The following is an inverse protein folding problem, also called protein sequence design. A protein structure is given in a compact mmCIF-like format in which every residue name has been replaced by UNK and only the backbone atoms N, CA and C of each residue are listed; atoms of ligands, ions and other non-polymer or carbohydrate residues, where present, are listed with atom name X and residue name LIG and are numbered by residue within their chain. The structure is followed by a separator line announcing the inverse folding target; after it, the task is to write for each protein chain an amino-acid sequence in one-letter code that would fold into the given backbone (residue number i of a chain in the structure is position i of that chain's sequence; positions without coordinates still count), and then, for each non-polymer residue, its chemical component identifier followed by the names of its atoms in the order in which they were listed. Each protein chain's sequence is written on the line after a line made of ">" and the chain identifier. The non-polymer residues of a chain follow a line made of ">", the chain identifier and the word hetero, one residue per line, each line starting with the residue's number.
data_IF_439205803979
#
_entry.id   IF_439205803979
#
_cell.length_a   1.000
_cell.length_b   1.000
_cell.length_c   1.000
_cell.angle_alpha   90.00
_cell.angle_beta   90.00
_cell.angle_gamma   90.00
#
_symmetry.space_group_name_H-M   'P 1'
#
loop_
_entity.id
_entity.type
_entity.pdbx_description
1 polymer ?
#
# COMPACT_ATOMS: atom_id res chain seq x y z
N UNK A 1 -8.56 33.91 -1.96
CA UNK A 1 -7.04 33.51 -2.15
C UNK A 1 -7.03 32.37 -3.16
N UNK A 2 -5.81 32.33 -3.96
CA UNK A 2 -5.94 31.25 -5.23
C UNK A 2 -4.92 29.89 -4.44
N UNK A 3 -5.21 28.88 -4.20
CA UNK A 3 -4.59 27.68 -4.25
C UNK A 3 -3.01 28.16 -4.27
N UNK A 4 -2.49 27.68 -3.92
CA UNK A 4 -0.85 27.23 -4.08
C UNK A 4 -0.70 26.14 -5.20
N UNK A 5 0.15 26.01 -6.38
CA UNK A 5 0.25 24.87 -6.78
C UNK A 5 1.22 23.54 -6.44
N UNK A 6 0.42 23.01 -6.43
CA UNK A 6 1.08 21.36 -5.94
C UNK A 6 2.12 20.96 -6.61
N UNK A 7 3.57 20.70 -5.32
CA UNK A 7 4.33 20.49 -6.06
C UNK A 7 4.31 18.75 -6.31
N UNK A 8 4.88 18.55 -7.58
CA UNK A 8 4.86 17.27 -8.10
C UNK A 8 5.81 16.21 -7.43
N UNK A 9 5.26 14.81 -7.41
CA UNK A 9 5.55 13.57 -6.58
C UNK A 9 7.46 13.09 -7.79
N UNK A 10 7.50 13.94 -7.78
CA UNK A 10 8.78 13.20 -8.62
C UNK A 10 9.94 13.28 -7.73
N UNK A 11 10.18 13.47 -6.80
CA UNK A 11 11.06 13.17 -6.25
C UNK A 11 10.61 13.04 -4.27
N UNK A 12 10.83 11.37 -4.19
CA UNK A 12 11.29 11.02 -2.94
C UNK A 12 12.65 11.95 -2.40
N UNK A 13 12.61 12.41 -1.07
CA UNK A 13 14.10 12.92 -0.89
C UNK A 13 15.22 11.81 -0.72
N UNK A 14 16.11 11.73 -1.51
CA UNK A 14 17.15 10.94 -0.99
C UNK A 14 17.55 10.76 0.16
N UNK A 15 16.92 9.24 0.59
CA UNK A 15 17.81 8.76 1.94
C UNK A 15 19.55 8.43 1.63
N UNK A 16 19.65 9.64 1.46
CA UNK A 16 21.20 9.91 2.30
C UNK A 16 21.73 9.41 3.50
N UNK A 17 22.16 8.31 3.75
CA UNK A 17 22.54 8.00 4.77
C UNK A 17 23.42 8.79 5.82
N UNK A 18 22.65 9.64 6.63
CA UNK A 18 23.17 10.74 7.94
C UNK A 18 22.65 9.21 9.58
N UNK A 19 23.61 8.93 9.83
CA UNK A 19 23.75 8.28 10.92
C UNK A 19 23.18 9.23 11.86
N UNK A 20 22.15 9.13 12.33
CA UNK A 20 22.09 9.92 13.52
C UNK A 20 22.42 8.78 14.96
N UNK A 21 23.55 9.75 15.64
CA UNK A 21 24.11 9.32 16.46
C UNK A 21 23.09 10.02 17.72
N UNK A 22 22.42 9.14 18.09
CA UNK A 22 21.92 8.84 19.43
C UNK A 22 22.85 8.94 20.83
N UNK A 23 22.71 10.25 20.75
CA UNK A 23 23.55 10.60 22.45
C UNK A 23 22.36 9.82 23.04
N UNK A 24 23.39 8.93 24.25
CA UNK A 24 22.69 7.90 25.28
C UNK A 24 22.75 8.96 26.75
N UNK A 25 21.42 9.15 26.87
CA UNK A 25 21.53 9.62 28.11
C UNK A 25 21.10 8.25 28.84
N UNK A 26 21.45 8.24 30.22
CA UNK A 26 21.46 7.14 31.24
C UNK A 26 20.23 7.27 32.12
N UNK A 27 19.28 6.47 31.94
CA UNK A 27 18.09 6.14 32.53
C UNK A 27 17.56 4.72 32.82
N UNK A 28 18.09 4.11 34.00
CA UNK A 28 17.66 2.81 33.97
C UNK A 28 16.45 2.72 34.37
N UNK A 29 15.59 2.15 34.22
CA UNK A 29 14.05 1.40 34.35
C UNK A 29 14.00 -0.26 33.94
N UNK A 30 14.37 -1.13 34.34
CA UNK A 30 14.05 -2.36 34.79
C UNK A 30 12.71 -2.58 34.67
N UNK A 31 12.03 -2.89 33.42
CA UNK A 31 10.40 -2.97 33.01
C UNK A 31 10.44 -4.62 32.54
N UNK A 32 10.42 -5.58 33.48
CA UNK A 32 10.07 -7.02 33.35
C UNK A 32 8.87 -7.40 32.08
N UNK A 33 8.63 -7.35 31.18
CA UNK A 33 8.01 -8.22 30.00
C UNK A 33 7.82 -9.32 30.28
N UNK A 34 6.70 -9.79 30.63
CA UNK A 34 5.86 -11.52 30.75
C UNK A 34 5.78 -11.39 29.54
N UNK A 35 6.64 -12.32 28.79
CA UNK A 35 5.88 -12.79 27.32
C UNK A 35 4.66 -13.90 27.81
N UNK A 36 3.58 -13.04 27.17
CA UNK A 36 2.71 -13.39 26.83
C UNK A 36 2.04 -13.64 25.74
N UNK A 37 2.79 -15.33 25.10
CA UNK A 37 2.49 -15.94 23.35
C UNK A 37 0.87 -15.66 23.57
N UNK A 38 0.57 -14.93 22.55
CA UNK A 38 -1.16 -14.80 22.45
C UNK A 38 -0.76 -15.08 20.84
N UNK A 39 -0.90 -16.91 20.03
CA UNK A 39 -0.87 -17.19 18.96
C UNK A 39 -1.75 -16.29 17.94
N UNK A 40 -2.03 -15.48 17.74
CA UNK A 40 -3.12 -14.82 16.63
C UNK A 40 -2.96 -15.33 15.54
N UNK A 41 -4.17 -15.97 14.93
CA UNK A 41 -4.35 -17.22 13.82
C UNK A 41 -3.55 -16.42 12.60
N UNK A 42 -2.66 -16.13 11.95
CA UNK A 42 -2.47 -15.87 10.78
C UNK A 42 -3.10 -16.42 9.59
N UNK A 43 -4.08 -15.61 9.05
CA UNK A 43 -4.64 -16.33 7.96
C UNK A 43 -4.08 -15.82 6.29
N UNK A 44 -3.26 -16.83 5.97
CA UNK A 44 -2.98 -17.06 4.83
C UNK A 44 -3.94 -16.91 3.96
N UNK A 45 -4.25 -16.00 2.88
CA UNK A 45 -5.33 -16.18 2.17
C UNK A 45 -4.25 -16.85 0.45
N UNK A 46 -4.57 -18.11 0.87
CA UNK A 46 -3.71 -18.98 0.25
C UNK A 46 -3.92 -18.59 -1.32
N UNK A 47 -2.82 -19.54 -1.59
CA UNK A 47 -2.84 -19.66 -3.15
C UNK A 47 -4.09 -20.81 -3.70
N UNK A 48 -5.24 -20.59 -4.45
CA UNK A 48 -6.01 -21.53 -4.52
C UNK A 48 -7.39 -21.08 -5.38
N UNK A 49 -6.79 -19.49 -6.18
CA UNK A 49 -7.76 -18.90 -7.11
C UNK A 49 -7.53 -19.89 -8.89
N UNK A 50 -8.55 -20.02 -8.87
CA UNK A 50 -8.04 -20.91 -10.63
C UNK A 50 -7.57 -19.63 -11.60
N UNK A 51 -7.40 -19.70 -12.37
CA UNK A 51 -6.65 -18.46 -13.73
C UNK A 51 -7.72 -18.40 -14.74
N UNK A 52 -9.22 -18.67 -14.51
CA UNK A 52 -10.15 -18.56 -15.55
C UNK A 52 -11.71 -17.28 -15.18
N UNK A 53 -11.49 -16.84 -13.83
CA UNK A 53 -12.67 -16.42 -13.26
C UNK A 53 -11.98 -14.94 -12.63
N UNK A 54 -12.50 -13.95 -13.59
CA UNK A 54 -12.52 -12.27 -13.33
C UNK A 54 -13.38 -12.62 -11.90
N UNK A 55 -12.61 -11.34 -11.30
CA UNK A 55 -13.15 -11.01 -10.24
C UNK A 55 -14.41 -10.23 -10.26
N UNK A 56 -16.04 -10.49 -10.30
CA UNK A 56 -16.56 -9.31 -10.96
C UNK A 56 -16.82 -7.85 -9.65
N UNK A 57 -17.19 -6.72 -10.57
CA UNK A 57 -16.90 -5.29 -10.01
C UNK A 57 -17.87 -5.44 -8.67
N UNK A 58 -18.89 -6.04 -8.27
CA UNK A 58 -19.75 -6.53 -7.00
C UNK A 58 -18.20 -6.42 -5.86
N UNK A 59 -18.49 -8.41 -6.56
CA UNK A 59 -17.30 -9.21 -5.54
C UNK A 59 -16.27 -8.03 -5.08
N UNK A 60 -15.58 -7.52 -6.26
CA UNK A 60 -14.05 -6.49 -6.09
C UNK A 60 -14.14 -5.54 -4.95
N UNK A 61 -15.52 -4.61 -5.15
CA UNK A 61 -16.01 -3.61 -4.23
C UNK A 61 -16.12 -3.94 -2.88
N UNK A 62 -16.96 -5.08 -3.19
CA UNK A 62 -17.52 -5.65 -1.59
C UNK A 62 -16.17 -6.09 -1.10
N UNK A 63 -15.38 -6.56 -1.59
CA UNK A 63 -13.93 -7.17 -0.79
C UNK A 63 -12.80 -6.45 -0.22
N UNK A 64 -13.34 -4.91 -1.08
CA UNK A 64 -12.23 -4.12 -0.88
C UNK A 64 -12.67 -2.82 0.25
N UNK A 65 -14.30 -2.96 0.15
CA UNK A 65 -14.87 -1.99 1.42
C UNK A 65 -14.92 -3.12 3.00
N UNK A 66 -15.12 -4.34 2.91
CA UNK A 66 -14.97 -5.24 3.58
C UNK A 66 -13.42 -5.70 4.47
N UNK A 67 -12.17 -5.66 3.08
CA UNK A 67 -11.05 -5.94 3.97
C UNK A 67 -9.87 -4.62 4.27
N UNK A 68 -10.36 -3.51 3.12
CA UNK A 68 -9.54 -2.58 2.57
C UNK A 68 -8.59 -3.02 1.40
N UNK A 69 -8.58 -3.99 0.85
CA UNK A 69 -7.78 -4.40 -0.14
C UNK A 69 -8.22 -5.54 -1.01
N UNK A 70 -8.00 -5.62 -2.24
CA UNK A 70 -7.91 -6.53 -2.89
C UNK A 70 -6.74 -6.96 -4.25
N UNK A 71 -7.11 -8.20 -4.33
CA UNK A 71 -5.47 -8.63 -4.77
C UNK A 71 -6.04 -9.53 -6.17
N UNK A 72 -5.73 -8.26 -7.04
CA UNK A 72 -6.03 -8.95 -8.43
C UNK A 72 -4.38 -9.86 -9.05
N UNK A 73 -5.38 -10.69 -9.42
CA UNK A 73 -4.21 -12.28 -9.99
C UNK A 73 -3.85 -11.87 -11.64
N UNK A 74 -2.49 -11.98 -11.85
CA UNK A 74 -2.21 -11.55 -13.53
C UNK A 74 -2.59 -10.21 -13.47
N UNK A 75 -3.07 -9.20 -13.24
CA UNK A 75 -3.32 -7.68 -13.61
C UNK A 75 -2.30 -6.78 -14.68
N UNK A 76 -0.98 -7.59 -13.83
CA UNK A 76 0.60 -6.96 -14.82
C UNK A 76 0.99 -8.40 -15.87
N UNK A 77 1.04 -8.36 -17.16
CA UNK A 77 0.82 -9.22 -17.96
C UNK A 77 2.14 -9.94 -17.59
N UNK A 78 2.30 -11.28 -17.68
CA UNK A 78 3.53 -11.73 -17.31
C UNK A 78 5.03 -11.35 -18.26
N UNK A 79 5.32 -11.47 -19.47
CA UNK A 79 6.15 -10.51 -20.25
C UNK A 79 6.47 -9.32 -19.30
N UNK A 80 5.67 -8.11 -19.09
CA UNK A 80 5.76 -7.22 -18.65
C UNK A 80 6.48 -7.21 -16.86
N UNK A 81 6.03 -8.58 -15.97
CA UNK A 81 6.31 -8.62 -15.09
C UNK A 81 7.90 -8.94 -14.75
N UNK A 82 8.19 -9.97 -16.27
CA UNK A 82 9.27 -10.57 -16.44
C UNK A 82 10.25 -9.76 -16.55
N UNK A 83 10.13 -8.50 -17.55
CA UNK A 83 10.97 -7.90 -18.16
C UNK A 83 11.19 -6.66 -16.70
N UNK A 84 9.94 -6.16 -15.58
CA UNK A 84 10.66 -5.10 -14.63
C UNK A 84 11.49 -6.29 -13.77
N UNK A 85 11.26 -7.51 -13.46
CA UNK A 85 11.92 -8.36 -12.60
C UNK A 85 14.11 -8.34 -13.24
N UNK A 86 13.78 -8.42 -14.55
CA UNK A 86 15.17 -8.79 -14.99
C UNK A 86 15.84 -6.89 -14.89
N UNK A 87 14.98 -5.89 -15.03
CA UNK A 87 15.81 -4.95 -14.92
C UNK A 87 15.94 -4.57 -13.53
N UNK A 88 15.69 -4.76 -12.43
CA UNK A 88 15.64 -4.38 -11.17
C UNK A 88 16.43 -5.28 -10.47
N UNK A 89 16.78 -6.98 -11.24
CA UNK A 89 18.37 -7.37 -10.98
C UNK A 89 19.30 -7.15 -11.40
N UNK A 90 19.07 -6.20 -12.57
CA UNK A 90 20.33 -5.29 -13.00
C UNK A 90 20.70 -3.75 -11.81
N UNK A 91 19.70 -3.77 -11.99
CA UNK A 91 19.80 -2.00 -11.02
C UNK A 91 20.32 -2.67 -9.68
N UNK A 92 20.30 -4.01 -8.85
CA UNK A 92 20.73 -4.39 -7.48
C UNK A 92 22.13 -4.56 -7.69
N UNK A 93 22.74 -5.33 -9.25
CA UNK A 93 24.30 -5.70 -9.08
C UNK A 93 24.67 -7.07 -8.56
N UNK A 94 23.33 -7.35 -8.42
CA UNK A 94 23.50 -8.76 -7.82
C UNK A 94 22.84 -9.74 -8.50
N UNK A 95 24.29 -11.45 -8.41
CA UNK A 95 23.80 -12.21 -9.21
C UNK A 95 22.41 -12.97 -9.12
N UNK A 96 21.24 -13.08 -9.63
CA UNK A 96 20.41 -14.66 -9.38
C UNK A 96 20.63 -15.43 -9.07
N UNK A 97 21.60 -16.00 -9.70
CA UNK A 97 21.84 -17.77 -9.15
C UNK A 97 23.15 -17.51 -8.10
N UNK A 98 23.50 -16.57 -8.17
CA UNK A 98 24.93 -16.64 -6.63
C UNK A 98 24.26 -15.83 -5.72
N UNK A 99 23.92 -16.36 -4.46
CA UNK A 99 23.19 -16.31 -3.17
C UNK A 99 24.58 -15.15 -2.12
N UNK A 100 25.52 -15.57 -2.69
CA UNK A 100 26.78 -14.88 -2.21
C UNK A 100 26.77 -13.02 -2.34
N UNK A 101 26.34 -12.92 -3.72
CA UNK A 101 26.03 -11.37 -4.45
C UNK A 101 25.10 -11.02 -3.21
N UNK A 102 24.48 -11.56 -2.49
CA UNK A 102 23.36 -10.47 -1.71
C UNK A 102 23.47 -10.12 -0.40
N UNK A 103 24.77 -8.89 0.01
CA UNK A 103 25.21 -8.78 0.97
C UNK A 103 24.47 -8.13 1.61
N UNK A 104 23.22 -7.58 1.48
CA UNK A 104 22.14 -6.55 1.80
C UNK A 104 20.55 -7.28 2.11
N UNK A 105 20.11 -6.89 3.55
CA UNK A 105 18.80 -7.26 3.58
C UNK A 105 18.10 -6.42 2.97
N UNK A 106 18.17 -5.22 1.83
CA UNK A 106 17.25 -4.01 1.15
C UNK A 106 18.07 -3.57 0.20
N UNK A 107 18.05 -3.50 -0.73
CA UNK A 107 18.76 -2.91 -2.13
C UNK A 107 17.21 -2.12 -2.36
N UNK A 108 18.04 -0.49 -2.26
CA UNK A 108 16.60 0.40 -2.91
C UNK A 108 17.30 0.90 -3.78
N UNK A 109 16.33 0.74 -4.86
CA UNK A 109 16.36 0.91 -6.03
C UNK A 109 15.91 1.93 -6.64
N UNK A 110 16.21 3.30 -6.84
CA UNK A 110 15.42 4.48 -7.36
C UNK A 110 14.27 4.45 -8.54
N UNK A 111 13.18 5.24 -8.56
CA UNK A 111 12.23 5.24 -9.57
C UNK A 111 12.72 4.83 -10.78
N UNK A 112 12.13 4.13 -11.51
CA UNK A 112 12.71 3.68 -12.70
C UNK A 112 11.42 3.90 -13.34
N UNK A 113 11.03 5.40 -14.63
CA UNK A 113 10.26 5.81 -15.50
C UNK A 113 10.56 4.83 -17.19
N UNK A 114 9.63 4.62 -17.79
CA UNK A 114 9.62 4.18 -18.96
C UNK A 114 9.48 2.57 -19.02
N UNK A 115 9.78 2.26 -20.31
CA UNK A 115 9.63 0.60 -20.64
C UNK A 115 8.37 0.30 -19.97
N UNK A 116 8.90 -1.37 -19.91
CA UNK A 116 7.68 -2.01 -18.57
C UNK A 116 7.21 -1.52 -17.30
N UNK A 117 7.62 -0.39 -16.49
CA UNK A 117 7.38 0.45 -15.60
C UNK A 117 6.38 1.18 -15.45
N UNK A 118 6.33 1.89 -17.48
CA UNK A 118 5.33 2.38 -17.33
C UNK A 118 4.18 1.92 -18.02
N UNK A 119 4.63 0.40 -18.45
CA UNK A 119 3.16 -0.25 -18.82
C UNK A 119 2.90 -1.05 -17.44
N UNK A 120 2.66 -1.44 -16.00
CA UNK A 120 2.89 -2.27 -15.17
C UNK A 120 1.62 -1.44 -14.84
N UNK A 121 1.50 -0.56 -14.18
CA UNK A 121 0.30 0.77 -13.68
C UNK A 121 -0.78 0.62 -14.43
N UNK A 122 -0.56 0.49 -16.25
CA UNK A 122 -1.31 0.97 -17.00
C UNK A 122 -2.24 0.11 -18.06
N UNK A 123 -1.98 -0.99 -17.18
CA UNK A 123 -3.26 -2.04 -17.95
C UNK A 123 -4.45 -1.56 -18.33
N UNK A 124 -5.58 -1.99 -19.30
CA UNK A 124 -6.88 -1.44 -19.00
C UNK A 124 -7.99 -2.20 -18.02
N UNK A 125 -7.59 -3.26 -17.27
CA UNK A 125 -7.81 -4.07 -16.36
C UNK A 125 -7.78 -3.23 -15.23
N UNK A 126 -6.41 -2.95 -14.68
CA UNK A 126 -6.17 -1.73 -13.53
C UNK A 126 -7.01 -0.71 -13.81
N UNK A 127 -6.91 0.11 -14.90
CA UNK A 127 -8.10 1.14 -15.17
C UNK A 127 -8.90 0.89 -14.52
N UNK A 128 -10.10 0.23 -15.14
CA UNK A 128 -11.36 -0.58 -14.95
C UNK A 128 -10.99 -0.72 -13.35
N UNK A 129 -10.63 -1.16 -12.36
CA UNK A 129 -10.59 -1.01 -11.07
C UNK A 129 -9.96 0.27 -10.54
N UNK A 130 -9.52 1.00 -10.62
CA UNK A 130 -8.87 2.29 -10.47
C UNK A 130 -10.70 3.43 -10.36
N UNK A 131 -11.37 3.15 -11.69
CA UNK A 131 -12.10 3.63 -11.56
C UNK A 131 -13.22 3.01 -10.47
N UNK A 132 -13.33 1.82 -10.99
CA UNK A 132 -14.27 0.95 -9.39
C UNK A 132 -14.47 2.26 -8.39
N UNK A 133 -13.04 1.76 -7.61
CA UNK A 133 -12.20 2.27 -6.20
C UNK A 133 -12.29 3.51 -6.43
N UNK A 134 -12.04 4.41 -7.12
CA UNK A 134 -11.98 5.85 -6.58
C UNK A 134 -12.38 6.84 -7.29
N UNK A 135 -13.15 6.47 -8.19
CA UNK A 135 -14.16 7.29 -9.32
C UNK A 135 -13.37 7.69 -10.72
N UNK A 136 -14.05 7.13 -11.42
CA UNK A 136 -13.87 7.62 -13.40
C UNK A 136 -13.02 9.49 -12.92
N UNK A 137 -11.80 9.17 -13.97
CA UNK A 137 -11.48 10.91 -14.00
C UNK A 137 -10.88 12.03 -12.30
N UNK A 138 -10.48 10.75 -11.46
CA UNK A 138 -10.52 11.15 -9.81
C UNK A 138 -9.32 10.75 -9.69
N UNK A 139 -8.10 10.12 -10.89
CA UNK A 139 -6.80 9.12 -10.40
C UNK A 139 -6.05 9.72 -11.77
N UNK A 140 -4.70 10.08 -11.69
CA UNK A 140 -3.90 10.27 -12.29
C UNK A 140 -3.35 8.84 -12.86
N UNK A 141 -2.98 8.61 -13.98
CA UNK A 141 -2.17 7.40 -14.69
C UNK A 141 -0.80 7.62 -14.19
N UNK A 142 -0.26 7.25 -13.81
CA UNK A 142 1.50 6.46 -13.56
C UNK A 142 2.19 6.35 -14.58
N UNK A 143 3.40 6.63 -14.74
CA UNK A 143 4.84 6.51 -15.42
C UNK A 143 5.93 5.59 -15.03
N UNK A 144 5.63 5.82 -13.93
CA UNK A 144 7.00 5.52 -12.66
C UNK A 144 5.80 4.79 -11.32
N UNK A 145 7.23 3.59 -10.76
CA UNK A 145 6.86 2.67 -9.62
C UNK A 145 7.23 3.18 -8.43
N UNK A 146 7.65 4.57 -8.25
CA UNK A 146 8.51 5.06 -7.31
C UNK A 146 10.33 4.12 -6.70
N UNK A 147 10.14 4.34 -5.59
CA UNK A 147 11.56 3.97 -5.02
C UNK A 147 10.86 2.57 -4.84
N UNK A 148 11.91 1.10 -5.39
CA UNK A 148 11.51 -0.16 -4.51
C UNK A 148 12.48 -0.61 -3.71
N UNK A 149 11.52 -1.51 -2.83
CA UNK A 149 12.41 -1.86 -1.20
C UNK A 149 12.87 -3.18 -1.85
N UNK A 150 14.02 -4.10 -2.81
CA UNK A 150 13.76 -5.23 -2.75
C UNK A 150 14.43 -5.83 -1.82
N UNK A 151 14.01 -7.03 -1.25
CA UNK A 151 14.40 -7.43 -0.19
C UNK A 151 14.95 -8.71 -0.58
N UNK A 152 16.20 -9.29 0.00
CA UNK A 152 16.89 -10.39 -0.17
C UNK A 152 17.07 -11.50 1.63
N UNK A 153 16.97 -12.65 1.24
CA UNK A 153 17.34 -13.23 2.07
C UNK A 153 18.79 -13.19 2.67
N UNK A 154 18.12 -12.43 4.31
CA UNK A 154 19.69 -11.66 5.00
C UNK A 154 19.40 -12.30 6.19
N UNK A 155 20.65 -12.42 7.15
CA UNK A 155 20.67 -12.79 8.31
C UNK A 155 20.54 -11.09 9.49
N UNK A 156 21.08 -10.17 9.06
CA UNK A 156 20.35 -8.68 9.58
C UNK A 156 19.16 -8.40 9.45
N UNK A 157 18.30 -8.09 10.01
CA UNK A 157 16.83 -7.45 9.87
C UNK A 157 16.76 -5.66 9.45
N UNK A 158 16.08 -5.33 8.47
CA UNK A 158 15.88 -4.16 8.10
C UNK A 158 15.15 -3.47 9.22
N UNK A 159 15.75 -2.30 9.88
CA UNK A 159 14.70 -1.55 10.76
C UNK A 159 13.45 -0.65 9.97
N UNK A 160 12.90 -1.56 9.56
CA UNK A 160 11.87 -0.51 8.89
C UNK A 160 10.25 -1.38 8.87
N UNK A 161 10.18 -2.45 9.86
CA UNK A 161 8.97 -3.36 10.12
C UNK A 161 7.61 -2.20 11.05
N UNK A 162 7.79 -1.76 10.98
CA UNK A 162 6.83 -0.62 11.95
C UNK A 162 5.72 -0.32 11.51
N UNK A 163 4.49 -0.65 11.75
CA UNK A 163 2.99 -0.28 11.74
C UNK A 163 2.71 1.13 10.94
N UNK A 164 2.56 1.11 10.20
CA UNK A 164 2.00 2.64 9.68
C UNK A 164 0.83 2.71 8.44
N UNK A 165 0.63 3.78 8.32
CA UNK A 165 -0.20 4.32 6.76
C UNK A 165 0.78 5.22 5.99
N UNK A 166 -0.10 5.05 4.85
CA UNK A 166 1.23 5.92 3.67
C UNK A 166 0.46 7.69 3.93
N UNK A 167 1.57 8.27 3.72
CA UNK A 167 1.68 10.02 3.62
C UNK A 167 1.55 10.16 2.52
N UNK A 168 0.03 10.84 2.45
CA UNK A 168 -0.25 11.76 0.84
C UNK A 168 0.38 13.26 0.44
N UNK A 169 0.67 13.89 1.15
CA UNK A 169 1.35 15.00 0.92
C UNK A 169 2.43 16.04 1.72
N UNK A 170 3.40 16.34 1.03
CA UNK A 170 4.60 16.44 2.16
C UNK A 170 3.55 18.18 2.61
N UNK A 171 3.80 18.68 3.73
CA UNK A 171 3.80 20.17 4.13
C UNK A 171 5.11 20.91 3.70
N UNK A 172 5.04 22.21 3.63
CA UNK A 172 6.02 23.20 3.76
C UNK A 172 7.19 22.78 4.38
N UNK A 173 8.17 23.04 4.45
CA UNK A 173 9.52 22.97 5.86
C UNK A 173 9.50 21.60 6.62
N UNK A 174 8.16 20.35 6.24
CA UNK A 174 7.96 19.39 7.01
C UNK A 174 9.27 18.52 5.81
N UNK A 175 10.19 17.66 6.83
CA UNK A 175 10.95 16.20 5.98
C UNK A 175 10.01 15.20 5.92
N UNK A 176 8.80 14.90 6.48
CA UNK A 176 8.01 13.81 6.25
C UNK A 176 6.78 13.80 5.72
N UNK A 177 6.15 12.52 5.17
CA UNK A 177 4.81 13.05 4.79
C UNK A 177 3.62 12.82 5.46
N UNK A 178 2.25 13.79 5.41
CA UNK A 178 1.58 13.88 6.03
C UNK A 178 0.52 13.13 5.44
N UNK A 179 -0.87 12.86 6.24
CA UNK A 179 -2.19 12.22 5.94
C UNK A 179 -3.31 13.01 6.63
N UNK A 180 -3.89 13.35 5.97
CA UNK A 180 -5.75 13.80 6.71
C UNK A 180 -6.75 12.67 6.22
N UNK A 181 -7.92 13.30 6.28
CA UNK A 181 -9.06 12.16 6.34
C UNK A 181 -9.36 12.47 4.76
N UNK A 182 -8.89 13.45 4.00
CA UNK A 182 -9.29 13.64 2.43
C UNK A 182 -8.14 13.00 1.48
N UNK A 183 -6.84 12.77 2.21
CA UNK A 183 -6.20 11.37 1.63
C UNK A 183 -5.38 12.20 0.62
N UNK A 184 -5.49 13.94 0.80
CA UNK A 184 -4.75 14.35 -0.26
C UNK A 184 -3.44 14.06 -1.08
N UNK A 185 -2.99 13.59 -2.29
CA UNK A 185 -2.55 13.53 -3.18
C UNK A 185 -2.13 12.05 -3.15
N UNK A 186 -2.96 10.98 -2.64
CA UNK A 186 -3.14 9.52 -2.51
C UNK A 186 -4.51 9.04 -2.61
N UNK A 187 -5.02 8.34 -3.57
CA UNK A 187 -6.01 7.66 -3.84
C UNK A 187 -5.90 6.19 -2.91
N UNK A 188 -5.25 5.47 -3.81
CA UNK A 188 -4.94 4.52 -3.36
C UNK A 188 -3.13 3.92 -2.90
N UNK A 189 -2.87 2.90 -2.50
CA UNK A 189 -1.44 2.03 -1.90
C UNK A 189 -1.69 0.91 -3.15
N UNK A 190 -0.73 0.69 -3.57
CA UNK A 190 -0.66 0.11 -4.66
C UNK A 190 0.88 -1.30 -4.31
N UNK A 191 0.61 -2.50 -4.55
CA UNK A 191 1.70 -3.27 -4.23
C UNK A 191 1.72 -4.08 -5.16
N UNK A 192 2.65 -4.10 -6.54
CA UNK A 192 3.29 -4.86 -7.45
C UNK A 192 4.22 -5.50 -7.45
N UNK A 193 3.83 -7.06 -7.27
CA UNK A 193 5.03 -8.40 -7.59
C UNK A 193 5.32 -8.43 -9.06
N UNK A 194 6.46 -8.66 -8.75
CA UNK A 194 7.49 -8.94 -9.71
C UNK A 194 8.11 -10.39 -9.60
N UNK A 195 8.23 -10.62 -8.33
CA UNK A 195 8.78 -12.02 -8.13
C UNK A 195 8.07 -13.03 -7.19
N UNK A 196 7.67 -14.54 -7.47
CA UNK A 196 7.30 -14.71 -6.45
C UNK A 196 6.83 -14.61 -4.85
N UNK A 197 6.09 -14.50 -4.00
CA UNK A 197 6.51 -14.04 -2.82
C UNK A 197 5.38 -15.36 -1.77
N UNK A 198 5.92 -15.58 -0.91
CA UNK A 198 5.42 -16.72 -0.24
C UNK A 198 5.90 -16.13 1.00
N UNK A 199 4.86 -16.66 2.36
CA UNK A 199 4.60 -16.66 3.71
C UNK A 199 6.02 -16.25 4.17
N UNK A 200 7.45 -16.45 3.85
CA UNK A 200 8.59 -16.53 4.62
C UNK A 200 9.53 -15.57 3.32
N UNK A 201 9.24 -14.72 2.61
CA UNK A 201 10.07 -13.88 1.63
C UNK A 201 9.30 -12.13 2.31
N UNK A 202 9.18 -12.72 3.13
CA UNK A 202 8.63 -10.83 3.84
C UNK A 202 7.55 -10.07 2.94
N UNK A 203 6.36 -10.69 2.66
CA UNK A 203 5.17 -10.13 2.07
C UNK A 203 4.95 -9.32 2.99
N UNK A 204 4.59 -8.17 2.37
CA UNK A 204 3.86 -6.99 3.56
C UNK A 204 3.02 -7.19 4.61
N UNK A 205 2.81 -7.46 5.57
CA UNK A 205 2.03 -7.80 6.66
C UNK A 205 0.94 -6.44 6.54
N UNK A 206 -0.69 -6.81 6.62
CA UNK A 206 -1.54 -6.21 6.42
C UNK A 206 -2.54 -6.63 7.60
N UNK A 207 -3.23 -5.20 7.89
CA UNK A 207 -4.19 -5.46 9.52
C UNK A 207 -5.48 -5.65 8.51
N UNK A 208 -6.23 -6.64 8.43
CA UNK A 208 -7.48 -6.47 7.57
C UNK A 208 -8.77 -5.62 8.41
N UNK A 209 -8.78 -4.80 7.00
CA UNK A 209 -10.07 -4.34 7.92
C UNK A 209 -9.66 -2.73 8.61
N UNK A 210 -8.13 -2.60 9.03
CA UNK A 210 -7.77 -1.60 9.54
C UNK A 210 -8.12 0.06 9.00
N UNK A 211 -8.56 -0.45 7.88
CA UNK A 211 -8.30 1.47 7.01
C UNK A 211 -10.23 1.73 7.64
N UNK A 212 -11.13 0.99 8.24
CA UNK A 212 -12.39 1.45 9.19
C UNK A 212 -12.04 1.97 10.46
N UNK A 213 -10.77 1.78 11.02
CA UNK A 213 -10.15 2.21 12.44
C UNK A 213 -9.77 4.12 12.27
N UNK A 214 -8.61 4.07 11.18
CA UNK A 214 -8.07 5.30 10.96
C UNK A 214 -8.45 6.31 10.66
N UNK A 215 -10.06 6.31 9.93
CA UNK A 215 -10.82 7.64 10.17
C UNK A 215 -10.79 8.45 11.41
N UNK A 216 -10.93 7.47 12.90
CA UNK A 216 -11.37 8.48 13.96
C UNK A 216 -9.65 8.27 14.43
N UNK A 217 -9.07 8.25 13.97
CA UNK A 217 -7.72 8.47 14.52
C UNK A 217 -7.45 9.93 13.98
N UNK A 218 -7.49 9.73 12.29
CA UNK A 218 -7.39 10.99 11.53
C UNK A 218 -8.24 12.14 11.78
N UNK A 219 -9.86 12.15 12.51
CA UNK A 219 -10.76 12.98 12.60
C UNK A 219 -10.11 14.50 13.47
N UNK A 220 -9.54 14.17 14.47
CA UNK A 220 -8.85 14.89 15.13
C UNK A 220 -7.75 16.17 14.59
N UNK A 221 -7.01 15.32 13.82
CA UNK A 221 -5.94 16.25 13.27
C UNK A 221 -6.51 17.38 12.10
N UNK A 222 -7.74 17.24 11.88
CA UNK A 222 -8.33 17.98 10.86
C UNK A 222 -8.02 18.32 9.76
N UNK A 223 -7.57 19.19 8.54
CA UNK A 223 -7.15 19.66 7.49
C UNK A 223 -6.22 19.69 7.26
N UNK A 224 -5.06 20.14 8.57
CA UNK A 224 -3.73 19.82 8.54
C UNK A 224 -3.05 18.25 8.53
N UNK A 225 -3.74 17.27 8.94
CA UNK A 225 -3.39 16.35 9.06
C UNK A 225 -2.06 15.55 10.19
N UNK A 226 -1.60 14.87 10.09
CA UNK A 226 -0.40 14.26 10.59
C UNK A 226 0.50 13.91 10.41
N UNK A 227 1.72 13.37 10.16
CA UNK A 227 3.14 12.69 10.11
C UNK A 227 2.75 10.79 10.02
N UNK A 228 2.90 10.23 9.07
CA UNK A 228 2.66 8.89 9.22
C UNK A 228 3.70 8.15 10.67
N UNK A 229 4.69 9.06 11.13
CA UNK A 229 6.15 8.54 12.65
C UNK A 229 4.84 8.69 13.54
N UNK A 230 3.83 10.13 13.68
CA UNK A 230 3.19 10.30 14.75
C UNK A 230 2.11 9.74 15.17
N UNK A 231 1.70 9.32 13.75
CA UNK A 231 0.43 8.46 14.04
C UNK A 231 0.66 7.11 14.23
N UNK A 232 1.78 6.54 13.84
CA UNK A 232 2.25 4.78 14.44
C UNK A 232 1.76 4.42 15.41
N UNK A 233 1.55 5.30 16.74
CA UNK A 233 1.49 4.64 17.96
C UNK A 233 0.05 4.68 18.15
N UNK A 234 -0.87 5.52 17.70
CA UNK A 234 -2.21 5.23 17.30
C UNK A 234 -3.05 4.37 16.71
N UNK A 235 -2.16 4.42 15.19
CA UNK A 235 -2.91 3.39 14.59
C UNK A 235 -2.60 1.91 15.22
N UNK A 236 -1.23 1.46 15.88
CA UNK A 236 -1.29 0.03 16.32
C UNK A 236 -2.24 0.36 17.67
N UNK A 237 -2.59 1.14 17.91
CA UNK A 237 -3.90 0.71 19.33
C UNK A 237 -5.24 0.82 18.99
N UNK A 238 -5.30 1.19 17.61
CA UNK A 238 -6.56 1.71 16.88
C UNK A 238 -6.93 -0.21 16.00
N UNK A 239 -5.84 -0.38 15.71
CA UNK A 239 -5.94 -1.61 14.78
C UNK A 239 -5.44 -2.95 15.06
N UNK A 240 -4.76 -2.98 16.27
CA UNK A 240 -4.10 -4.50 17.05
C UNK A 240 -5.24 -5.58 17.01
N UNK A 241 -6.54 -5.36 17.20
CA UNK A 241 -7.65 -6.61 17.24
C UNK A 241 -7.94 -7.09 16.09
N UNK A 242 -7.38 -6.18 14.87
CA UNK A 242 -7.85 -6.74 13.46
C UNK A 242 -6.55 -7.99 13.22
N UNK A 243 -7.16 -8.72 12.46
CA UNK A 243 -6.74 -10.36 11.90
C UNK A 243 -5.65 -9.66 10.85
N UNK A 244 -4.71 -10.49 10.49
CA UNK A 244 -3.33 -10.35 10.09
C UNK A 244 -3.57 -11.11 8.32
N UNK A 245 -2.89 -10.17 7.20
CA UNK A 245 -3.43 -11.18 6.08
C UNK A 245 -1.71 -10.62 5.91
N UNK A 246 -1.00 -11.71 4.72
CA UNK A 246 0.06 -11.19 3.90
C UNK A 246 -0.01 -10.92 2.60
N UNK A 247 0.37 -10.15 1.96
CA UNK A 247 0.61 -9.95 0.59
C UNK A 247 1.30 -10.72 -0.36
N UNK A 248 0.80 -12.36 -0.04
CA UNK A 248 1.81 -13.28 -0.87
C UNK A 248 0.86 -13.06 -2.84
N UNK A 249 1.44 -13.56 -3.67
CA UNK A 249 1.14 -14.21 -4.62
C UNK A 249 2.23 -14.29 -5.62
N UNK A 250 2.19 -14.50 -6.89
CA UNK A 250 2.96 -14.69 -8.26
C UNK A 250 3.41 -13.15 -8.85
N UNK A 251 4.62 -12.82 -9.46
CA UNK A 251 4.66 -12.35 -10.59
C UNK A 251 3.43 -11.61 -11.47
N UNK A 252 3.25 -10.32 -11.29
CA UNK A 252 1.94 -9.74 -12.28
C UNK A 252 0.63 -9.82 -11.27
N UNK A 253 0.89 -10.34 -9.78
CA UNK A 253 -0.18 -10.12 -8.90
C UNK A 253 -0.17 -8.30 -8.69
N UNK A 254 -1.31 -8.04 -7.94
CA UNK A 254 -1.29 -6.70 -7.43
C UNK A 254 -2.50 -6.13 -6.93
N UNK A 255 -2.25 -5.77 -5.68
CA UNK A 255 -3.12 -5.52 -4.48
C UNK A 255 -3.54 -4.10 -4.84
N UNK A 256 -4.69 -3.99 -4.45
CA UNK A 256 -5.31 -2.14 -4.33
C UNK A 256 -5.61 -2.52 -2.97
N UNK A 257 -5.06 -1.15 -2.06
CA UNK A 257 -4.94 -1.10 -0.91
C UNK A 257 -5.71 0.24 -0.62
N UNK A 258 -6.92 0.05 0.26
CA UNK A 258 -7.38 1.54 0.90
C UNK A 258 -6.57 2.48 1.18
N UNK A 259 -5.79 3.99 1.22
CA UNK A 259 -5.03 4.52 1.68
C UNK A 259 -4.46 4.58 3.29
N UNK A 260 -5.55 4.39 3.95
CA UNK A 260 -6.15 4.18 5.43
C UNK A 260 -5.78 2.40 5.95
N UNK A 261 -5.30 1.85 5.31
CA UNK A 261 -4.72 0.25 5.20
C UNK A 261 -3.52 0.16 6.29
N UNK A 262 -3.67 -0.24 7.32
CA UNK A 262 -2.52 -0.44 8.35
C UNK A 262 -1.54 -1.84 7.87
N UNK A 263 -0.38 -1.57 7.46
CA UNK A 263 0.40 -2.07 7.05
C UNK A 263 1.69 -2.16 7.62
N UNK A 264 2.63 -3.25 7.19
CA UNK A 264 4.19 -3.11 7.77
C UNK A 264 4.86 -3.85 7.04
N UNK A 265 6.30 -3.96 6.66
CA UNK A 265 7.07 -4.71 6.00
C UNK A 265 7.36 -5.79 7.55
N UNK A 266 8.34 -6.78 6.93
CA UNK A 266 9.23 -7.84 7.54
C UNK A 266 10.07 -8.15 7.36
N UNK A 267 10.75 -9.34 8.02
CA UNK A 267 12.13 -9.52 8.00
C UNK A 267 11.75 -10.69 7.02
N UNK A 268 13.13 -11.18 5.92
CA UNK A 268 13.04 -11.95 5.16
C UNK A 268 13.48 -13.36 5.90
N UNK A 269 12.66 -14.29 5.88
CA UNK A 269 13.01 -15.56 6.21
C UNK A 269 13.00 -16.50 5.39
N UNK A 270 12.91 -16.42 3.80
CA UNK A 270 12.71 -17.73 3.36
C UNK A 270 13.90 -17.52 2.16
N UNK A 271 14.03 -17.92 1.18
CA UNK A 271 15.17 -18.14 0.28
C UNK A 271 15.17 -17.42 -1.50
N UNK A 272 13.95 -17.02 -1.44
CA UNK A 272 13.93 -15.78 -2.77
C UNK A 272 14.07 -14.58 -2.50
N UNK A 273 14.83 -14.06 -3.47
CA UNK A 273 14.31 -12.43 -3.18
C UNK A 273 13.03 -12.14 -3.51
N UNK A 274 12.69 -11.02 -2.97
CA UNK A 274 11.27 -10.42 -3.08
C UNK A 274 11.40 -8.84 -3.65
N UNK A 275 10.93 -8.87 -5.56
CA UNK A 275 10.68 -7.97 -6.10
C UNK A 275 9.13 -6.76 -6.12
N UNK A 276 9.20 -5.84 -4.83
CA UNK A 276 7.75 -5.36 -5.34
C UNK A 276 7.89 -3.96 -5.17
N UNK A 277 7.03 -3.31 -5.90
CA UNK A 277 7.14 -1.75 -5.96
C UNK A 277 5.54 -1.12 -5.09
N UNK A 278 5.81 -0.30 -4.09
CA UNK A 278 4.49 0.42 -3.28
C UNK A 278 3.84 1.88 -3.60
N UNK A 279 3.86 1.74 -4.82
CA UNK A 279 3.57 3.03 -5.47
C UNK A 279 2.17 3.70 -4.87
N UNK A 280 1.53 4.99 -4.71
CA UNK A 280 0.68 5.22 -4.68
C UNK A 280 0.18 5.33 -6.01
N UNK A 281 -1.14 5.52 -5.81
CA UNK A 281 -2.27 5.64 -7.24
C UNK A 281 -2.55 7.27 -6.92
N UNK A 282 -2.26 8.23 -8.14
CA UNK A 282 -2.31 9.36 -7.36
C UNK A 282 -3.58 9.94 -7.40
N UNK A 283 -4.11 11.29 -6.27
CA UNK A 283 -5.46 11.45 -6.48
C UNK A 283 -5.72 12.84 -7.33
N UNK A 284 -6.59 12.97 -8.27
CA UNK A 284 -6.14 13.94 -9.23
C UNK A 284 -7.34 15.05 -8.29
N UNK A 285 -7.63 14.86 -7.37
CA UNK A 285 -9.15 15.62 -6.55
C UNK A 285 -8.84 15.12 -4.96
N UNK A 286 -9.06 15.68 -4.12
CA UNK A 286 -9.15 15.23 -2.40
C UNK A 286 -10.38 14.39 -2.70
N UNK A 287 -10.80 13.87 -1.50
CA UNK A 287 -11.82 13.21 -1.63
C UNK A 287 -12.75 13.77 -0.62
N UNK A 288 -14.20 13.66 -1.12
CA UNK A 288 -15.10 14.48 -0.81
C UNK A 288 -16.00 13.87 0.19
N UNK A 289 -15.79 13.66 1.43
CA UNK A 289 -16.98 13.37 2.54
C UNK A 289 -17.91 13.60 2.56
N UNK A 290 -18.97 15.06 2.47
CA UNK A 290 -19.50 15.44 2.02
C UNK A 290 -20.24 15.47 0.63
N UNK A 291 -21.28 14.79 0.19
CA UNK A 291 -21.77 15.39 -1.22
C UNK A 291 -22.88 15.26 -1.27
N UNK A 292 -23.75 16.44 -1.88
CA UNK A 292 -24.97 15.89 -2.05
C UNK A 292 -25.73 15.37 -2.94
N UNK A 293 -24.71 14.84 -3.98
CA UNK A 293 -25.31 14.29 -4.78
C UNK A 293 -25.56 12.53 -4.14
N UNK A 294 -24.64 12.37 -3.14
CA UNK A 294 -24.57 10.68 -2.23
C UNK A 294 -23.83 9.92 -2.85
N UNK A 295 -22.98 9.99 -4.59
CA UNK A 295 -22.22 9.89 -4.90
C UNK A 295 -20.85 9.26 -5.33
N UNK A 296 -20.48 8.62 -3.65
CA UNK A 296 -19.44 8.43 -3.12
C UNK A 296 -18.94 7.12 -3.70
N UNK A 297 -17.58 7.53 -4.22
CA UNK A 297 -16.60 6.04 -4.48
C UNK A 297 -16.81 5.31 -3.05
N UNK A 298 -15.65 4.12 -3.35
CA UNK A 298 -15.96 3.02 -2.27
C UNK A 298 -14.53 3.41 -1.42
N UNK A 299 -13.98 4.31 -1.73
CA UNK A 299 -12.70 4.45 -0.86
C UNK A 299 -13.47 5.73 -0.13
N UNK A 300 -14.19 6.33 -0.24
CA UNK A 300 -15.02 7.49 0.42
C UNK A 300 -16.13 6.84 1.47
N UNK A 301 -16.59 6.08 1.20
CA UNK A 301 -17.55 5.27 1.43
C UNK A 301 -16.82 4.01 2.88
N UNK A 302 -15.85 3.84 2.58
CA UNK A 302 -15.01 3.16 3.54
C UNK A 302 -14.33 4.46 4.35
N UNK A 303 -13.99 5.62 4.12
CA UNK A 303 -13.85 6.44 5.29
C UNK A 303 -14.84 7.42 5.90
N UNK A 304 -16.32 7.51 5.75
CA UNK A 304 -17.77 7.37 6.00
C UNK A 304 -17.86 6.65 6.91
N UNK A 305 -17.81 4.99 6.63
CA UNK A 305 -18.10 4.10 7.55
C UNK A 305 -17.24 3.90 8.51
N UNK A 306 -15.77 4.63 8.82
CA UNK A 306 -14.80 4.45 9.91
C UNK A 306 -15.37 5.42 10.84
N UNK A 307 -15.90 6.73 10.63
CA UNK A 307 -16.39 7.75 10.69
C UNK A 307 -18.02 7.74 11.76
N UNK A 308 -18.24 6.63 11.33
CA UNK A 308 -19.66 6.23 11.84
C UNK A 308 -20.87 6.75 10.88
N UNK A 309 -20.86 7.48 9.85
CA UNK A 309 -21.71 8.22 9.16
C UNK A 309 -22.19 7.42 8.12
N UNK A 310 -23.70 8.20 7.82
CA UNK A 310 -24.47 7.07 7.11
C UNK A 310 -23.98 6.85 5.36
N UNK A 311 -24.30 6.06 4.88
CA UNK A 311 -23.38 5.35 3.67
C UNK A 311 -24.69 4.83 2.54
N UNK A 312 -24.92 5.24 1.43
CA UNK A 312 -25.73 5.05 0.75
C UNK A 312 -25.54 3.13 0.61
N UNK A 313 -26.63 2.52 0.08
CA UNK A 313 -26.15 1.11 -0.12
C UNK A 313 -25.60 1.44 -1.36
N UNK A 314 -25.01 0.30 -1.95
CA UNK A 314 -24.62 0.37 -3.37
C UNK A 314 -25.29 -0.81 -3.74
N UNK A 315 -25.68 0.21 -4.71
CA UNK A 315 -26.85 0.01 -5.96
C UNK A 315 -25.74 -0.72 -6.97
N UNK A 316 -26.12 -2.10 -7.02
CA UNK A 316 -25.88 -3.09 -7.95
C UNK A 316 -25.82 -2.52 -9.43
N UNK A 317 -24.90 -2.60 -9.90
CA UNK A 317 -24.68 -2.35 -11.31
C UNK A 317 -26.02 -3.01 -11.96
N UNK A 318 -27.09 -2.02 -12.47
CA UNK A 318 -28.35 -1.99 -12.73
C UNK A 318 -28.07 -3.10 -14.41
N UNK A 319 -28.22 -4.07 -14.48
CA UNK A 319 -28.43 -4.76 -16.31
C UNK A 319 -29.65 -3.97 -16.57
N UNK A 320 -28.69 -2.98 -17.61
CA UNK A 320 -29.95 -2.44 -18.69
C UNK A 320 -30.45 -3.60 -19.44
N UNK A 321 -31.49 -4.03 -19.09
CA UNK A 321 -32.49 -4.85 -19.47
C UNK A 321 -33.43 -4.10 -20.75
N UNK A 322 -32.57 -4.31 -22.06
CA UNK A 322 -33.24 -3.73 -23.33
C UNK A 322 -34.42 -4.21 -23.40
N UNK A 323 -35.31 -3.28 -23.27
CA UNK A 323 -37.17 -3.40 -23.69
C UNK A 323 -36.83 -3.18 -24.76
N UNK A 324 -36.93 -3.49 -26.28
CA UNK A 324 -38.12 -3.15 -27.24
C UNK A 324 -37.45 -3.61 -28.30
#
# INVERSE_FOLDING_TARGET
>A
MPAAPLRRFDRQPELAGRGAEVVAGSGTALLRHTRQKRRGKCRVIGSGVPHDGGMDDTTLVSRFLRDGFVKLAGAVAPRVAADCARLLWRETGCDPDDPATWTKPVHWVPGLAQGPFAAAPNSPFLHHAYDLLVGAGRWEPRYSLGTFPLRFPHEEEPNDAGWHIEGGYLPEGESWYFTNLRSQGRALLMLFLFTEVGAEDAPTRIRVGSHLDVPKVLEKYGEDGASGLDLAPELVAASDHRPLALATGSPGDVFLCHPFLVHAAQPHHGTRPRFMAQPPLMSAVPYELERADGAYSPVEIAIRRGLGQDTPALEGAGTSGGAG
#
